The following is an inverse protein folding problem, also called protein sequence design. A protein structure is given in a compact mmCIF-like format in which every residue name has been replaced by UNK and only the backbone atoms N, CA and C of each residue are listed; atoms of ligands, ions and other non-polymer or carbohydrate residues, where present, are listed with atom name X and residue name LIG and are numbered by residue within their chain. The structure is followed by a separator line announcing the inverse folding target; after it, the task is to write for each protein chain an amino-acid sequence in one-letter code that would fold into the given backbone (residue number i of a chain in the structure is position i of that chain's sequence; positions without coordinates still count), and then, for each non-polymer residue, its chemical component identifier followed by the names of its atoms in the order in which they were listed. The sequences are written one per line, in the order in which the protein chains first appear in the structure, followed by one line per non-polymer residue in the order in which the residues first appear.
data_IF_721883765526
#
_entry.id   IF_721883765526
#
_cell.length_a   1.000
_cell.length_b   1.000
_cell.length_c   1.000
_cell.angle_alpha   90.00
_cell.angle_beta   90.00
_cell.angle_gamma   90.00
#
_symmetry.space_group_name_H-M   'P 1'
#
loop_
_entity.id
_entity.type
_entity.pdbx_description
1 polymer ?
#
# COMPACT_ATOMS: atom_id res chain seq x y z
N UNK A 1 13.32 11.06 25.32
CA UNK A 1 13.68 10.05 25.77
C UNK A 1 12.39 8.91 26.32
N UNK A 2 11.44 9.37 26.88
CA UNK A 2 10.54 8.50 27.90
C UNK A 2 9.17 8.32 26.35
N UNK A 3 9.42 8.88 25.14
CA UNK A 3 8.64 7.77 24.10
C UNK A 3 9.65 6.84 23.38
N UNK A 4 10.73 6.96 23.25
CA UNK A 4 11.78 5.75 22.80
C UNK A 4 11.43 4.73 23.59
N UNK A 5 11.98 5.19 25.06
CA UNK A 5 11.46 3.95 26.02
C UNK A 5 10.36 2.76 25.65
N UNK A 6 9.54 3.53 25.64
CA UNK A 6 7.96 2.63 25.05
C UNK A 6 8.08 1.72 24.15
N UNK A 7 8.60 2.48 23.17
CA UNK A 7 8.65 1.90 21.81
C UNK A 7 9.58 0.79 21.77
N UNK A 8 10.64 0.30 22.27
CA UNK A 8 12.09 0.06 22.13
C UNK A 8 11.97 -1.60 23.66
N UNK A 9 11.07 -1.30 24.15
CA UNK A 9 11.15 -2.34 25.24
C UNK A 9 11.16 -3.33 24.86
N UNK A 10 10.74 -4.10 23.81
CA UNK A 10 10.58 -5.32 23.68
C UNK A 10 11.80 -5.73 23.10
N UNK A 11 12.80 -4.21 22.67
CA UNK A 11 14.24 -5.19 22.18
C UNK A 11 15.41 -5.41 22.99
N UNK A 12 16.05 -6.61 23.20
CA UNK A 12 16.76 -6.96 24.13
C UNK A 12 18.40 -6.22 23.96
N UNK A 13 18.89 -5.45 24.72
CA UNK A 13 19.98 -4.75 24.56
C UNK A 13 19.45 -3.26 24.64
N UNK A 14 21.04 -2.01 24.94
CA UNK A 14 20.41 -1.01 24.49
C UNK A 14 20.33 -0.76 22.99
N UNK A 15 18.76 0.42 22.97
CA UNK A 15 18.77 0.01 21.31
C UNK A 15 19.27 1.30 20.71
N UNK A 16 20.41 0.88 19.61
CA UNK A 16 21.20 1.88 19.17
C UNK A 16 20.39 2.43 17.69
N UNK A 17 19.80 3.18 17.74
CA UNK A 17 19.55 3.32 16.67
C UNK A 17 20.43 4.08 15.70
N UNK A 18 20.55 3.43 14.66
CA UNK A 18 21.38 4.01 13.33
C UNK A 18 20.50 4.71 12.21
N UNK A 19 19.60 4.40 12.16
CA UNK A 19 18.96 5.39 11.11
C UNK A 19 17.65 5.83 11.70
N UNK A 20 16.97 7.32 11.57
CA UNK A 20 15.52 7.74 11.34
C UNK A 20 15.38 8.41 10.50
N UNK A 21 14.05 8.02 10.02
CA UNK A 21 13.32 8.70 8.93
C UNK A 21 12.48 9.76 9.52
N UNK A 22 12.58 11.23 9.09
CA UNK A 22 11.83 12.12 9.79
C UNK A 22 11.32 12.97 8.87
N UNK A 23 9.59 13.53 9.23
CA UNK A 23 9.72 14.48 8.66
C UNK A 23 10.31 15.93 8.45
N UNK A 24 9.24 17.36 7.76
CA UNK A 24 10.14 18.11 7.57
C UNK A 24 10.56 19.24 8.56
N UNK A 25 9.55 18.29 9.90
CA UNK A 25 9.77 19.59 10.98
C UNK A 25 11.03 19.47 11.61
N UNK A 26 11.71 18.37 11.12
CA UNK A 26 13.52 18.05 12.12
C UNK A 26 14.37 18.53 11.25
N UNK A 27 13.76 19.49 10.37
CA UNK A 27 15.66 20.57 9.87
C UNK A 27 16.12 21.33 10.49
N UNK A 28 17.40 20.97 10.22
CA UNK A 28 18.27 21.65 10.95
C UNK A 28 19.11 21.18 12.60
N UNK A 29 18.12 20.14 13.04
CA UNK A 29 18.72 19.21 14.54
C UNK A 29 19.47 18.21 14.21
N UNK A 30 20.25 18.08 12.90
CA UNK A 30 21.27 16.79 12.24
C UNK A 30 22.42 16.60 13.45
N UNK A 31 22.66 17.71 13.86
CA UNK A 31 24.20 18.24 14.92
C UNK A 31 23.47 17.42 16.10
N UNK A 32 22.48 18.13 16.89
CA UNK A 32 21.56 17.60 18.09
C UNK A 32 21.37 16.56 18.11
N UNK A 33 21.41 15.53 17.01
CA UNK A 33 20.47 13.93 16.82
C UNK A 33 22.34 13.26 16.63
N UNK A 34 23.29 13.06 16.24
CA UNK A 34 24.45 12.69 16.18
C UNK A 34 24.69 11.62 17.25
N UNK A 35 25.11 10.15 16.87
CA UNK A 35 25.40 9.83 15.65
C UNK A 35 24.28 9.48 14.93
N UNK A 36 23.11 9.15 14.85
CA UNK A 36 22.00 8.76 14.43
C UNK A 36 21.71 9.08 13.16
N UNK A 37 21.61 8.77 11.24
CA UNK A 37 22.01 9.25 10.45
C UNK A 37 20.26 9.64 10.05
N UNK A 38 20.14 10.70 10.22
CA UNK A 38 18.75 11.41 9.71
C UNK A 38 18.49 11.37 8.38
N UNK A 39 17.36 10.51 7.77
CA UNK A 39 16.77 10.37 6.60
C UNK A 39 15.28 11.59 6.12
N UNK A 40 15.65 11.86 5.81
CA UNK A 40 14.56 13.43 5.63
C UNK A 40 14.26 13.60 3.85
N UNK A 41 12.76 14.04 3.56
CA UNK A 41 12.26 14.13 2.50
C UNK A 41 13.33 15.42 1.83
N UNK A 42 13.78 16.48 2.40
CA UNK A 42 14.21 17.69 2.17
C UNK A 42 15.90 17.27 1.55
N UNK A 43 16.03 16.09 1.88
CA UNK A 43 17.31 15.66 1.43
C UNK A 43 17.28 14.51 0.28
N UNK A 44 15.99 14.69 -0.48
CA UNK A 44 16.06 13.69 -1.72
C UNK A 44 16.84 13.33 -2.55
N UNK A 45 17.92 14.43 -2.89
CA UNK A 45 19.31 14.80 -3.58
C UNK A 45 20.28 14.40 -3.54
N UNK A 46 20.36 13.80 -2.05
CA UNK A 46 21.56 13.16 -1.55
C UNK A 46 21.42 11.81 -1.30
N UNK A 47 19.91 11.42 -1.29
CA UNK A 47 19.84 10.10 -0.86
C UNK A 47 19.66 8.61 -1.91
N UNK A 48 20.48 7.68 -1.48
CA UNK A 48 20.50 6.49 -1.81
C UNK A 48 18.66 5.91 -1.74
N UNK A 49 18.76 5.03 -3.17
CA UNK A 49 17.84 4.13 -3.57
C UNK A 49 16.80 3.59 -2.71
N UNK A 50 17.65 2.86 -1.64
CA UNK A 50 16.95 2.44 -0.64
C UNK A 50 16.39 3.10 0.10
N UNK A 51 16.77 4.36 0.67
CA UNK A 51 16.36 5.51 1.57
C UNK A 51 15.08 5.93 1.11
N UNK A 52 15.45 6.49 -0.14
CA UNK A 52 14.39 7.20 -1.07
C UNK A 52 12.82 6.35 -1.11
N UNK A 53 13.43 4.61 -1.65
CA UNK A 53 12.42 3.88 -1.43
C UNK A 53 11.65 3.84 0.00
N UNK A 54 12.00 3.38 1.07
CA UNK A 54 11.87 3.90 2.56
C UNK A 54 10.95 5.41 2.67
N UNK A 55 11.15 6.84 2.15
CA UNK A 55 10.58 7.71 2.42
C UNK A 55 9.43 7.57 1.70
N UNK A 56 9.52 6.76 0.10
CA UNK A 56 8.24 7.20 -0.91
C UNK A 56 7.21 6.43 -0.06
N UNK A 57 7.60 4.80 0.51
CA UNK A 57 6.80 4.05 1.69
C UNK A 57 6.10 4.57 2.73
N UNK A 58 6.77 5.78 3.49
CA UNK A 58 5.98 6.52 4.45
C UNK A 58 4.96 7.18 4.07
N UNK A 59 5.01 8.06 2.92
CA UNK A 59 4.70 9.45 2.78
C UNK A 59 3.34 8.96 2.08
N UNK A 60 3.04 7.88 1.92
CA UNK A 60 2.26 7.40 1.31
C UNK A 60 1.24 7.12 2.41
N UNK A 61 1.64 6.55 3.83
CA UNK A 61 0.57 6.66 4.47
C UNK A 61 -0.62 8.03 4.65
N UNK A 62 -0.07 8.97 5.14
CA UNK A 62 -0.53 9.72 5.13
C UNK A 62 -2.04 10.37 4.75
N UNK A 63 -1.57 10.32 3.17
CA UNK A 63 -2.65 10.69 2.03
C UNK A 63 -3.62 9.52 2.17
N UNK A 64 -3.01 7.93 2.60
CA UNK A 64 -4.32 6.95 2.57
C UNK A 64 -5.24 7.51 3.76
N UNK A 65 -4.11 7.51 4.82
CA UNK A 65 -5.04 7.94 6.51
C UNK A 65 -5.88 9.09 6.74
N UNK A 66 -5.37 10.40 5.96
CA UNK A 66 -6.03 11.28 5.41
C UNK A 66 -7.85 10.67 4.34
N UNK A 67 -7.44 10.41 3.61
CA UNK A 67 -8.40 9.71 2.15
C UNK A 67 -9.37 8.86 3.18
N UNK A 68 -8.92 7.92 4.36
CA UNK A 68 -9.95 7.18 5.49
C UNK A 68 -10.46 7.89 5.91
N UNK A 69 -9.91 8.71 7.21
CA UNK A 69 -10.83 10.00 7.94
C UNK A 69 -11.75 10.30 6.77
N UNK A 70 -11.50 10.83 6.16
CA UNK A 70 -12.55 11.70 5.31
C UNK A 70 -13.51 11.33 4.05
N UNK A 71 -13.01 10.10 3.45
CA UNK A 71 -14.00 9.50 2.33
C UNK A 71 -14.39 7.99 3.29
N UNK A 72 -14.20 7.76 4.09
CA UNK A 72 -14.41 6.22 4.85
C UNK A 72 -14.91 6.65 6.51
N UNK A 73 -15.46 7.06 6.38
CA UNK A 73 -16.92 7.60 7.71
C UNK A 73 -16.02 6.91 8.93
N UNK A 74 -14.48 7.56 9.16
CA UNK A 74 -13.60 7.71 10.42
C UNK A 74 -13.93 8.93 10.69
N UNK A 75 -14.36 9.91 10.28
CA UNK A 75 -14.72 10.90 10.78
C UNK A 75 -15.88 11.29 12.01
N UNK A 76 -16.83 9.95 12.26
CA UNK A 76 -17.74 9.77 13.38
C UNK A 76 -18.02 8.44 13.47
N UNK A 77 -17.54 8.06 14.80
CA UNK A 77 -17.75 6.85 15.46
C UNK A 77 -19.55 7.62 15.97
N UNK A 78 -20.30 5.86 15.90
CA UNK A 78 -21.68 6.30 16.51
C UNK A 78 -21.74 5.09 17.75
N UNK A 79 -20.93 4.18 18.11
CA UNK A 79 -20.92 3.11 19.21
C UNK A 79 -20.40 4.16 20.10
N UNK A 80 -21.18 3.67 21.42
CA UNK A 80 -20.77 4.23 22.44
C UNK A 80 -19.11 3.75 23.21
N UNK A 81 -18.23 4.72 23.76
CA UNK A 81 -17.40 4.64 25.02
C UNK A 81 -16.02 4.41 24.16
N UNK A 82 -14.86 4.04 24.53
CA UNK A 82 -13.32 3.69 23.91
C UNK A 82 -13.65 2.60 23.59
N UNK A 83 -14.39 1.62 23.50
CA UNK A 83 -14.63 0.06 23.15
C UNK A 83 -15.11 0.29 21.82
N UNK A 84 -15.84 0.77 21.95
CA UNK A 84 -16.98 1.18 20.73
C UNK A 84 -15.90 1.73 19.56
N UNK A 85 -15.00 2.99 19.93
CA UNK A 85 -14.04 3.89 18.99
C UNK A 85 -13.03 3.04 18.94
N UNK A 86 -12.46 1.84 19.52
CA UNK A 86 -11.75 0.64 18.85
C UNK A 86 -12.24 0.01 17.54
N UNK A 87 -13.32 -0.27 17.87
CA UNK A 87 -14.25 -1.55 17.44
C UNK A 87 -14.67 -0.67 15.47
N UNK A 88 -14.95 0.45 15.94
CA UNK A 88 -15.09 1.71 14.51
C UNK A 88 -14.13 1.18 13.57
N UNK A 89 -12.69 1.98 14.56
CA UNK A 89 -11.44 1.81 13.85
C UNK A 89 -11.10 0.73 12.91
N UNK A 90 -10.84 -0.44 14.06
CA UNK A 90 -10.73 -1.56 12.69
C UNK A 90 -11.70 -2.14 11.81
N UNK A 91 -13.08 -1.87 12.23
CA UNK A 91 -14.02 -2.70 11.21
C UNK A 91 -13.82 -1.65 9.93
N UNK A 92 -13.87 -0.44 10.02
CA UNK A 92 -13.38 0.61 8.39
C UNK A 92 -11.65 0.66 8.29
N UNK A 93 -10.52 0.10 9.03
CA UNK A 93 -9.85 -0.40 8.41
C UNK A 93 -10.09 -1.50 7.52
N UNK A 94 -10.65 -2.82 8.31
CA UNK A 94 -10.58 -4.22 7.43
C UNK A 94 -11.67 -3.84 5.98
N UNK A 95 -12.85 -2.74 6.30
CA UNK A 95 -13.44 -2.49 5.19
C UNK A 95 -13.18 -2.08 4.15
N UNK A 96 -11.72 -1.27 4.50
CA UNK A 96 -11.04 -0.32 3.43
C UNK A 96 -10.20 -1.20 2.47
N UNK A 97 -9.60 -2.31 3.31
CA UNK A 97 -8.72 -3.47 3.09
C UNK A 97 -9.89 -4.45 2.33
N UNK A 98 -10.71 -4.73 1.98
CA UNK A 98 -11.84 -5.63 1.47
C UNK A 98 -12.04 -4.85 0.11
N UNK A 99 -12.27 -3.44 0.24
CA UNK A 99 -12.45 -2.55 -1.16
C UNK A 99 -11.09 -2.94 -1.93
N UNK A 100 -10.04 -2.89 -1.66
CA UNK A 100 -9.09 -2.84 -2.31
C UNK A 100 -8.71 -4.21 -2.91
N UNK A 101 -9.16 -5.70 -2.21
CA UNK A 101 -8.74 -6.93 -2.36
C UNK A 101 -10.18 -7.18 -3.33
N UNK A 102 -11.49 -6.77 -3.51
CA UNK A 102 -12.32 -7.20 -4.34
C UNK A 102 -12.11 -6.34 -5.75
N UNK A 103 -11.62 -5.10 -5.62
CA UNK A 103 -11.21 -4.38 -7.02
C UNK A 103 -9.98 -5.09 -7.68
N UNK A 104 -8.79 -5.40 -6.70
CA UNK A 104 -8.06 -6.86 -7.51
C UNK A 104 -8.34 -7.82 -7.90
N UNK A 105 -9.42 -8.98 -7.41
CA UNK A 105 -10.19 -9.40 -7.81
C UNK A 105 -10.75 -9.41 -9.02
N UNK A 106 -11.65 -8.72 -8.99
CA UNK A 106 -12.44 -8.38 -10.33
C UNK A 106 -12.21 -7.70 -11.24
N UNK A 107 -10.99 -7.06 -11.45
CA UNK A 107 -9.90 -6.79 -12.08
C UNK A 107 -9.11 -7.90 -12.93
N UNK A 108 -8.66 -8.50 -12.07
CA UNK A 108 -7.41 -9.75 -12.70
C UNK A 108 -8.75 -10.99 -13.09
N UNK A 109 -10.22 -11.26 -12.46
CA UNK A 109 -10.86 -12.25 -12.94
C UNK A 109 -11.97 -11.22 -13.97
N UNK A 110 -12.23 -10.39 -15.03
CA UNK A 110 -12.40 -9.92 -16.09
C UNK A 110 -11.62 -10.02 -16.45
N UNK A 111 -10.24 -9.32 -16.44
CA UNK A 111 -9.14 -9.72 -17.62
C UNK A 111 -9.11 -11.30 -18.38
N UNK A 112 -8.71 -12.06 -16.61
CA UNK A 112 -8.52 -13.61 -17.40
C UNK A 112 -10.11 -13.99 -18.08
N UNK A 113 -11.36 -13.46 -17.86
CA UNK A 113 -12.55 -13.70 -18.66
C UNK A 113 -12.17 -13.46 -19.97
N UNK A 114 -12.42 -12.15 -20.36
CA UNK A 114 -11.55 -11.65 -21.94
C UNK A 114 -10.94 -12.67 -22.21
N UNK A 115 -9.56 -12.66 -21.93
CA UNK A 115 -8.42 -13.20 -22.31
C UNK A 115 -8.80 -14.57 -22.80
N UNK A 116 -9.63 -15.59 -22.30
CA UNK A 116 -10.20 -17.00 -22.40
C UNK A 116 -11.34 -16.77 -23.95
N UNK A 117 -11.88 -15.55 -23.82
CA UNK A 117 -13.18 -15.31 -24.71
C UNK A 117 -12.19 -15.41 -25.80
N UNK A 118 -11.49 -14.00 -26.41
CA UNK A 118 -10.68 -14.34 -26.84
C UNK A 118 -9.64 -15.60 -27.49
N UNK A 119 -9.16 -15.75 -26.73
CA UNK A 119 -8.55 -17.77 -26.93
C UNK A 119 -9.47 -18.61 -27.92
N UNK A 120 -10.90 -18.59 -27.32
CA UNK A 120 -11.89 -19.26 -27.96
C UNK A 120 -12.55 -18.76 -29.00
N UNK A 121 -12.40 -17.46 -29.43
CA UNK A 121 -12.49 -16.71 -30.80
C UNK A 121 -11.75 -16.53 -31.41
N UNK A 122 -10.34 -16.75 -31.11
CA UNK A 122 -9.03 -17.46 -32.42
C UNK A 122 -9.28 -18.74 -32.63
N UNK A 123 -9.30 -19.84 -31.58
CA UNK A 123 -9.34 -21.24 -32.09
C UNK A 123 -10.76 -21.04 -32.66
N UNK A 124 -11.56 -20.88 -32.41
CA UNK A 124 -12.69 -21.16 -33.50
C UNK A 124 -12.45 -20.29 -34.83
N UNK A 125 -11.92 -19.52 -35.34
CA UNK A 125 -11.58 -19.46 -36.49
C UNK A 125 -10.45 -19.25 -36.88
N UNK A 126 -9.61 -19.89 -36.66
CA UNK A 126 -8.52 -20.83 -37.00
C UNK A 126 -9.16 -22.26 -37.42
N UNK A 127 -10.23 -22.82 -36.65
CA UNK A 127 -10.47 -24.56 -36.93
C UNK A 127 -11.38 -23.85 -38.19
N UNK A 128 -12.33 -22.74 -38.12
CA UNK A 128 -13.01 -22.43 -38.84
C UNK A 128 -12.48 -22.24 -40.78
N UNK A 129 -11.41 -21.75 -40.82
CA UNK A 129 -10.72 -21.72 -41.92
C UNK A 129 -10.61 -23.13 -42.47
N UNK A 130 -9.58 -23.52 -41.67
CA UNK A 130 -9.20 -25.11 -41.72
C UNK A 130 -10.41 -25.74 -42.21
N UNK A 131 -11.53 -25.70 -41.98
CA UNK A 131 -12.68 -26.57 -42.51
C UNK A 131 -13.10 -26.14 -43.66
N UNK A 132 -12.96 -24.97 -44.08
CA UNK A 132 -13.44 -24.66 -45.59
C UNK A 132 -12.33 -25.01 -46.65
N UNK A 133 -11.15 -25.24 -46.12
CA UNK A 133 -10.59 -25.82 -47.38
C UNK A 133 -10.30 -27.06 -47.52
N UNK A 134 -11.12 -27.74 -46.63
CA UNK A 134 -10.96 -29.32 -46.61
C UNK A 134 -12.40 -29.50 -47.29
N UNK A 135 -13.02 -28.63 -47.85
CA UNK A 135 -14.48 -28.72 -48.33
C UNK A 135 -14.14 -29.19 -50.32
N UNK A 136 -14.10 -30.51 -50.33
CA UNK A 136 -13.87 -30.94 -51.78
C UNK A 136 -14.61 -30.07 -53.08
N UNK A 137 -14.65 -29.54 -53.86
CA UNK A 137 -15.52 -28.88 -55.19
C UNK A 137 -15.97 -30.06 -55.87
N UNK A 138 -17.04 -30.19 -55.60
CA UNK A 138 -17.95 -30.99 -56.73
C UNK A 138 -17.62 -30.69 -58.06
#
# INVERSE_FOLDING_TARGET
MAQTSILLQEVQGEPRVKTMLTDLGYRGVDADIAPVQLVQCSKSKTLSNKQRRWLKRRQVIEPITGHVKHDHGMRRCWLKGKTGDAVHAETRAAGYNLRWLLRAIARLGLTAFYALAALLVAFAFTNGESRALASPSR
#
